data_IF_081449893533
#
_entry.id   IF_081449893533
#
_cell.length_a   1.000
_cell.length_b   1.000
_cell.length_c   1.000
_cell.angle_alpha   90.00
_cell.angle_beta   90.00
_cell.angle_gamma   90.00
#
_symmetry.space_group_name_H-M   'P 1'
#
loop_
_entity.id
_entity.type
_entity.pdbx_description
1 polymer ?
#
# COMPACT_ATOMS: atom_id res chain seq x y z
N UNK A 1 116.23 -52.81 -52.66
CA UNK A 1 117.48 -53.02 -53.41
C UNK A 1 118.52 -52.95 -51.99
N UNK A 2 119.31 -53.44 -51.71
CA UNK A 2 120.67 -53.65 -52.07
C UNK A 2 121.58 -53.06 -51.62
N UNK A 3 122.13 -52.73 -50.93
CA UNK A 3 123.41 -53.88 -51.10
C UNK A 3 124.31 -53.54 -49.78
N UNK A 4 124.97 -55.00 -49.72
CA UNK A 4 126.10 -55.47 -49.07
C UNK A 4 126.77 -53.99 -48.29
N UNK A 5 127.85 -55.02 -47.72
CA UNK A 5 129.36 -54.10 -47.26
C UNK A 5 129.50 -55.02 -45.89
N UNK A 6 131.30 -55.49 -45.34
CA UNK A 6 131.52 -56.42 -45.09
C UNK A 6 131.50 -55.99 -43.56
N UNK A 7 131.20 -56.28 -42.45
CA UNK A 7 130.90 -56.31 -40.71
C UNK A 7 132.18 -57.49 -40.38
N UNK A 8 133.06 -56.90 -39.36
CA UNK A 8 134.11 -58.53 -39.12
C UNK A 8 133.30 -59.44 -38.48
N UNK A 9 133.67 -60.35 -39.47
CA UNK A 9 133.34 -62.29 -38.65
C UNK A 9 133.84 -62.36 -37.32
N UNK A 10 133.24 -62.11 -36.31
CA UNK A 10 133.63 -62.37 -34.81
C UNK A 10 133.37 -64.03 -35.09
N UNK A 11 134.58 -64.34 -34.33
CA UNK A 11 134.58 -65.89 -34.11
C UNK A 11 133.66 -66.41 -33.58
N UNK A 12 132.75 -67.80 -34.96
CA UNK A 12 131.79 -68.34 -34.21
C UNK A 12 132.73 -69.61 -32.82
N UNK A 13 131.97 -69.25 -31.66
CA UNK A 13 132.16 -70.16 -30.67
C UNK A 13 131.54 -71.94 -31.07
N UNK A 14 132.31 -72.46 -31.74
CA UNK A 14 131.38 -73.95 -31.63
C UNK A 14 131.87 -74.60 -30.68
N UNK A 15 131.03 -74.96 -29.46
CA UNK A 15 130.94 -75.91 -28.35
C UNK A 15 130.62 -77.42 -28.94
N UNK A 16 131.58 -77.69 -28.62
CA UNK A 16 131.89 -79.31 -28.72
C UNK A 16 130.35 -79.79 -28.01
N UNK A 17 129.86 -80.71 -28.56
CA UNK A 17 128.68 -81.33 -28.10
C UNK A 17 128.64 -82.75 -27.38
N UNK A 18 129.19 -82.40 -26.29
CA UNK A 18 129.26 -83.26 -25.12
C UNK A 18 128.72 -83.66 -24.11
N UNK A 19 127.78 -85.27 -23.97
CA UNK A 19 126.69 -85.29 -23.00
C UNK A 19 127.05 -84.74 -21.51
N UNK A 20 125.96 -84.29 -21.29
CA UNK A 20 125.54 -82.92 -20.02
C UNK A 20 126.86 -83.78 -18.63
N UNK A 21 126.74 -84.84 -18.36
CA UNK A 21 127.32 -85.29 -16.82
C UNK A 21 128.77 -85.48 -17.49
N UNK A 22 129.59 -85.41 -18.27
CA UNK A 22 131.20 -85.42 -18.31
C UNK A 22 131.60 -83.62 -17.96
N UNK A 23 130.48 -83.23 -18.49
CA UNK A 23 131.22 -81.75 -18.10
C UNK A 23 131.26 -80.68 -17.02
N UNK A 24 130.44 -81.47 -16.00
CA UNK A 24 130.75 -80.83 -14.76
C UNK A 24 131.70 -80.66 -14.17
N UNK A 25 132.74 -81.42 -14.46
CA UNK A 25 134.25 -80.76 -14.05
C UNK A 25 134.56 -79.55 -14.41
N UNK A 26 134.56 -79.58 -15.90
CA UNK A 26 134.72 -78.16 -16.05
C UNK A 26 134.19 -76.85 -15.80
N UNK A 27 132.68 -77.09 -15.55
CA UNK A 27 132.04 -76.08 -14.88
C UNK A 27 132.78 -75.93 -13.53
N UNK A 28 132.77 -76.58 -12.86
CA UNK A 28 133.68 -76.37 -11.02
C UNK A 28 134.72 -75.79 -11.40
N UNK A 29 135.71 -76.52 -12.27
CA UNK A 29 137.23 -75.32 -12.69
C UNK A 29 136.65 -74.10 -13.21
N UNK A 30 135.50 -73.84 -13.67
CA UNK A 30 135.49 -72.47 -14.02
C UNK A 30 134.88 -70.90 -13.41
N UNK A 31 134.05 -72.03 -12.39
CA UNK A 31 133.48 -71.26 -11.35
C UNK A 31 134.76 -70.91 -10.32
N UNK A 32 135.42 -71.96 -9.89
CA UNK A 32 136.79 -71.80 -9.16
C UNK A 32 137.93 -70.97 -9.58
N UNK A 33 137.74 -70.82 -10.78
CA UNK A 33 138.82 -69.79 -11.62
C UNK A 33 138.33 -68.23 -11.71
N UNK A 34 136.82 -68.14 -11.88
CA UNK A 34 136.17 -66.62 -11.31
C UNK A 34 136.26 -66.15 -10.08
N UNK A 35 136.20 -66.98 -9.16
CA UNK A 35 136.68 -66.51 -8.11
C UNK A 35 138.11 -66.87 -7.47
N UNK A 36 138.61 -66.78 -8.23
CA UNK A 36 140.49 -66.08 -8.05
C UNK A 36 140.34 -64.78 -8.02
N UNK A 37 141.16 -64.49 -7.44
CA UNK A 37 141.03 -62.69 -7.47
C UNK A 37 141.89 -62.51 -8.39
N UNK A 38 141.18 -61.07 -9.24
CA UNK A 38 142.62 -60.65 -10.51
C UNK A 38 142.84 -59.64 -10.54
N UNK A 39 144.52 -60.11 -9.94
CA UNK A 39 145.52 -59.13 -10.28
C UNK A 39 145.48 -58.23 -11.70
N UNK A 40 145.20 -57.47 -12.20
CA UNK A 40 145.18 -56.54 -12.92
C UNK A 40 146.87 -56.22 -13.21
N UNK A 41 147.51 -55.92 -14.56
CA UNK A 41 148.66 -55.45 -14.64
C UNK A 41 148.81 -53.89 -13.85
N UNK A 42 150.42 -52.98 -13.83
CA UNK A 42 149.83 -51.97 -13.25
C UNK A 42 150.11 -50.97 -14.10
N UNK A 43 149.89 -50.63 -15.46
CA UNK A 43 149.94 -49.70 -16.65
C UNK A 43 148.34 -49.20 -16.47
N UNK A 44 147.34 -50.00 -15.98
CA UNK A 44 146.12 -49.43 -16.55
C UNK A 44 145.37 -49.29 -15.00
N UNK A 45 146.42 -48.28 -13.88
CA UNK A 45 146.02 -46.88 -13.20
C UNK A 45 146.19 -46.14 -13.77
N UNK A 46 144.75 -45.36 -13.69
CA UNK A 46 145.03 -44.22 -14.36
C UNK A 46 145.48 -42.67 -13.18
N UNK A 47 146.58 -41.90 -13.99
CA UNK A 47 146.94 -40.81 -13.81
C UNK A 47 146.10 -39.46 -13.42
N UNK A 48 146.69 -39.53 -12.05
CA UNK A 48 145.17 -37.87 -11.62
C UNK A 48 145.34 -36.60 -12.22
N UNK A 49 146.69 -36.40 -12.50
CA UNK A 49 147.25 -35.01 -12.18
C UNK A 49 147.30 -33.87 -14.00
N UNK A 50 146.72 -34.60 -15.27
CA UNK A 50 146.47 -34.82 -16.55
C UNK A 50 145.97 -33.27 -16.99
N UNK A 51 146.03 -31.76 -17.37
CA UNK A 51 145.11 -31.25 -17.66
C UNK A 51 143.51 -31.43 -18.84
N UNK A 52 144.18 -32.69 -19.15
CA UNK A 52 143.14 -33.53 -20.47
C UNK A 52 141.97 -33.92 -19.92
N UNK A 53 142.22 -34.73 -18.40
CA UNK A 53 141.49 -35.58 -17.72
C UNK A 53 140.61 -34.34 -16.95
N UNK A 54 141.35 -33.35 -16.28
CA UNK A 54 140.67 -32.06 -15.29
C UNK A 54 138.94 -31.44 -16.04
N UNK A 55 139.84 -31.49 -17.79
CA UNK A 55 138.66 -30.73 -18.72
C UNK A 55 137.65 -31.86 -19.01
N UNK A 56 138.43 -33.45 -19.05
CA UNK A 56 137.28 -34.44 -19.42
C UNK A 56 136.55 -34.28 -18.20
N UNK A 57 136.91 -34.02 -16.83
CA UNK A 57 135.95 -34.14 -15.52
C UNK A 57 135.08 -33.02 -15.46
N UNK A 58 135.74 -32.15 -15.44
CA UNK A 58 134.60 -30.71 -15.47
C UNK A 58 133.64 -30.78 -17.13
N UNK A 59 134.07 -31.32 -18.17
CA UNK A 59 132.98 -31.72 -18.99
C UNK A 59 131.56 -32.92 -18.56
N UNK A 60 132.49 -33.65 -18.20
CA UNK A 60 131.51 -34.43 -17.81
C UNK A 60 130.59 -34.27 -16.22
N UNK A 61 131.05 -33.34 -15.47
CA UNK A 61 130.15 -32.55 -14.39
C UNK A 61 129.48 -31.40 -15.08
N UNK A 62 129.75 -30.73 -16.04
CA UNK A 62 128.84 -30.14 -16.50
C UNK A 62 127.76 -30.71 -17.73
N UNK A 63 128.14 -31.93 -17.76
CA UNK A 63 126.83 -32.56 -18.78
C UNK A 63 125.98 -32.88 -17.97
N UNK A 64 126.80 -33.02 -16.51
CA UNK A 64 126.08 -33.81 -15.47
C UNK A 64 124.64 -33.35 -14.76
N UNK A 65 125.25 -31.71 -14.65
CA UNK A 65 124.27 -30.29 -13.56
C UNK A 65 123.86 -29.98 -15.14
N UNK A 66 123.91 -30.11 -16.43
CA UNK A 66 123.02 -29.81 -17.24
C UNK A 66 121.98 -30.57 -17.53
N UNK A 67 122.15 -31.95 -17.61
CA UNK A 67 121.35 -32.91 -17.34
C UNK A 67 120.28 -33.18 -16.42
N UNK A 68 121.01 -32.79 -14.81
CA UNK A 68 119.83 -32.56 -13.87
C UNK A 68 119.27 -31.15 -13.95
N UNK A 69 119.85 -30.06 -14.87
CA UNK A 69 118.92 -28.82 -15.10
C UNK A 69 118.04 -28.86 -15.85
N UNK A 70 118.13 -29.85 -16.84
CA UNK A 70 116.94 -30.36 -17.79
C UNK A 70 115.83 -30.94 -17.26
N UNK A 71 116.55 -31.70 -16.54
CA UNK A 71 115.11 -32.56 -15.83
C UNK A 71 114.50 -31.69 -15.00
N UNK A 72 115.08 -31.19 -14.02
CA UNK A 72 114.56 -29.89 -12.94
C UNK A 72 113.53 -29.03 -13.74
N UNK A 73 113.86 -28.40 -15.70
CA UNK A 73 113.18 -28.18 -16.14
C UNK A 73 112.04 -28.51 -16.37
N UNK A 74 112.36 -29.69 -17.07
CA UNK A 74 111.47 -30.79 -17.78
C UNK A 74 110.10 -30.94 -16.19
N UNK A 75 110.56 -31.47 -15.05
CA UNK A 75 109.60 -31.79 -14.14
C UNK A 75 108.78 -30.29 -13.64
N UNK A 76 109.58 -28.99 -13.59
CA UNK A 76 108.52 -28.00 -13.66
C UNK A 76 107.44 -27.16 -14.68
N UNK A 77 108.01 -28.26 -16.01
CA UNK A 77 106.67 -27.53 -16.82
C UNK A 77 105.89 -28.62 -16.87
N UNK A 78 106.52 -30.02 -16.36
CA UNK A 78 104.66 -30.56 -15.93
C UNK A 78 104.38 -30.57 -14.86
N UNK A 79 104.90 -29.94 -13.75
CA UNK A 79 104.33 -29.64 -12.59
C UNK A 79 103.44 -28.50 -12.65
N UNK A 80 103.84 -27.38 -13.82
CA UNK A 80 103.35 -26.04 -14.21
C UNK A 80 101.66 -26.65 -15.18
N UNK A 81 101.57 -27.41 -15.81
CA UNK A 81 101.20 -28.36 -16.78
C UNK A 81 100.07 -28.86 -15.97
N UNK A 82 100.22 -29.31 -14.58
CA UNK A 82 98.75 -29.66 -13.89
C UNK A 82 98.96 -28.93 -12.95
N UNK A 83 99.10 -27.80 -13.10
CA UNK A 83 98.46 -27.22 -12.00
C UNK A 83 97.60 -26.43 -12.93
N UNK A 84 98.33 -25.90 -13.97
CA UNK A 84 97.28 -24.97 -14.80
C UNK A 84 95.92 -25.80 -15.21
N UNK A 85 96.08 -27.43 -14.94
CA UNK A 85 94.87 -28.50 -15.38
C UNK A 85 94.00 -28.34 -14.00
N UNK A 86 94.46 -28.04 -13.06
CA UNK A 86 93.88 -28.55 -11.65
C UNK A 86 93.45 -26.78 -11.38
N UNK A 87 93.83 -25.58 -11.76
CA UNK A 87 93.15 -24.64 -12.14
C UNK A 87 92.08 -23.88 -13.21
N UNK A 88 92.10 -24.52 -14.17
CA UNK A 88 90.87 -24.66 -14.94
C UNK A 88 89.53 -25.54 -14.80
N UNK A 89 90.04 -26.74 -13.87
CA UNK A 89 89.23 -28.09 -13.27
C UNK A 89 88.56 -26.86 -12.39
N UNK A 90 89.11 -25.99 -11.63
CA UNK A 90 88.56 -25.92 -10.75
C UNK A 90 87.74 -24.26 -10.96
N UNK A 91 87.85 -23.62 -11.77
CA UNK A 91 87.27 -22.17 -12.74
C UNK A 91 86.07 -23.27 -13.67
N UNK A 92 86.07 -24.49 -14.01
CA UNK A 92 84.73 -24.98 -14.63
C UNK A 92 83.74 -25.18 -13.29
N UNK A 93 84.31 -26.02 -12.54
CA UNK A 93 83.58 -26.11 -10.89
C UNK A 93 82.81 -24.95 -10.91
N UNK A 94 83.48 -23.71 -10.53
CA UNK A 94 83.05 -22.87 -9.71
C UNK A 94 81.89 -22.09 -11.04
N UNK A 95 82.46 -22.27 -11.97
CA UNK A 95 81.28 -21.66 -12.90
C UNK A 95 79.80 -22.31 -13.16
N UNK A 96 80.04 -24.14 -12.97
CA UNK A 96 79.01 -24.67 -12.84
C UNK A 96 78.46 -24.07 -11.50
N UNK A 97 78.96 -24.59 -10.68
CA UNK A 97 78.67 -23.65 -8.94
C UNK A 97 77.18 -22.66 -9.16
N UNK A 98 78.39 -21.45 -10.37
CA UNK A 98 77.20 -20.28 -9.92
C UNK A 98 76.05 -20.32 -10.88
N UNK A 99 76.15 -21.21 -12.32
CA UNK A 99 75.19 -21.35 -12.75
C UNK A 99 74.29 -22.59 -12.27
N UNK A 100 74.14 -23.25 -11.39
CA UNK A 100 73.33 -23.90 -10.69
C UNK A 100 73.02 -23.42 -9.19
N UNK A 101 73.45 -22.24 -8.89
CA UNK A 101 72.86 -21.62 -8.10
C UNK A 101 71.73 -20.37 -8.63
N UNK A 102 72.07 -20.19 -9.81
CA UNK A 102 70.57 -18.82 -10.93
C UNK A 102 69.98 -20.03 -11.07
N UNK A 103 70.17 -21.52 -11.54
CA UNK A 103 69.30 -22.30 -11.86
C UNK A 103 68.39 -22.70 -10.75
N UNK A 104 69.00 -22.94 -9.34
CA UNK A 104 68.17 -23.02 -8.15
C UNK A 104 67.46 -21.75 -7.91
N UNK A 105 68.13 -20.55 -8.01
CA UNK A 105 67.34 -19.42 -7.57
C UNK A 105 66.07 -19.30 -8.56
N UNK A 106 65.82 -19.42 -9.37
CA UNK A 106 64.53 -19.75 -10.63
C UNK A 106 63.98 -20.63 -10.60
N UNK A 107 64.49 -21.66 -9.96
CA UNK A 107 63.45 -22.72 -9.64
C UNK A 107 62.64 -22.57 -8.00
N UNK A 108 63.51 -21.84 -7.25
CA UNK A 108 62.65 -21.29 -6.10
C UNK A 108 61.41 -20.34 -6.50
N UNK A 109 61.97 -19.56 -6.98
CA UNK A 109 60.79 -18.16 -7.47
C UNK A 109 60.17 -19.02 -8.65
N UNK A 110 60.24 -19.50 -9.03
CA UNK A 110 59.18 -20.49 -10.26
C UNK A 110 57.87 -21.30 -9.18
N UNK A 111 58.80 -22.07 -8.42
CA UNK A 111 58.03 -22.60 -7.48
C UNK A 111 56.97 -21.98 -6.68
N UNK A 112 57.95 -20.79 -5.93
CA UNK A 112 56.89 -19.70 -5.60
C UNK A 112 55.93 -19.29 -6.34
N UNK A 113 56.15 -18.79 -6.89
CA UNK A 113 54.97 -18.25 -7.92
C UNK A 113 53.76 -19.54 -8.60
N UNK A 114 54.11 -20.56 -8.60
CA UNK A 114 53.30 -21.82 -8.74
C UNK A 114 52.36 -21.88 -7.61
N UNK A 115 52.66 -21.56 -6.00
CA UNK A 115 52.33 -21.95 -5.24
C UNK A 115 51.60 -20.83 -5.29
N UNK A 116 51.64 -19.65 -5.29
CA UNK A 116 50.92 -18.35 -5.35
C UNK A 116 49.84 -18.30 -6.23
N UNK A 117 50.30 -18.86 -7.37
CA UNK A 117 48.72 -18.89 -8.31
C UNK A 117 47.80 -19.83 -7.94
N UNK A 118 48.50 -21.24 -7.25
CA UNK A 118 47.49 -22.09 -6.61
C UNK A 118 47.12 -21.51 -5.28
N UNK A 119 47.35 -20.89 -4.55
CA UNK A 119 46.86 -20.13 -3.27
C UNK A 119 45.44 -19.33 -3.41
N UNK A 120 46.08 -18.34 -4.58
CA UNK A 120 45.06 -17.24 -4.89
C UNK A 120 44.12 -18.15 -5.55
N UNK A 121 44.06 -19.33 -6.60
CA UNK A 121 43.26 -20.07 -7.58
C UNK A 121 41.88 -20.75 -6.26
N UNK A 122 42.76 -21.47 -5.47
CA UNK A 122 41.88 -22.13 -4.04
C UNK A 122 40.81 -21.09 -3.29
N UNK A 123 41.66 -20.03 -3.59
CA UNK A 123 40.53 -18.76 -2.62
C UNK A 123 39.66 -18.12 -3.36
N UNK A 124 39.49 -18.05 -5.07
CA UNK A 124 38.69 -17.45 -5.50
C UNK A 124 37.43 -18.65 -5.83
N UNK A 125 38.19 -20.03 -5.88
CA UNK A 125 37.55 -21.38 -6.12
C UNK A 125 36.32 -21.12 -4.54
N UNK A 126 36.96 -21.11 -3.75
CA UNK A 126 36.11 -21.39 -2.53
C UNK A 126 35.55 -20.07 -2.15
N UNK A 127 35.26 -18.84 -2.89
CA UNK A 127 34.30 -17.76 -2.91
C UNK A 127 33.49 -17.78 -3.62
N UNK A 128 33.92 -18.59 -4.61
CA UNK A 128 32.66 -19.22 -6.05
C UNK A 128 32.05 -20.02 -5.39
N UNK A 129 32.38 -21.25 -4.91
CA UNK A 129 31.76 -22.16 -4.46
C UNK A 129 30.87 -21.95 -3.25
N UNK A 130 31.20 -20.98 -2.57
CA UNK A 130 30.73 -20.36 -1.01
C UNK A 130 28.88 -19.68 -1.93
N UNK A 131 29.47 -18.72 -3.06
CA UNK A 131 28.33 -18.37 -3.51
C UNK A 131 27.33 -19.34 -4.47
N UNK A 132 27.84 -20.13 -5.14
CA UNK A 132 27.26 -21.05 -5.71
C UNK A 132 26.08 -21.96 -4.73
N UNK A 133 26.74 -22.12 -3.79
CA UNK A 133 26.05 -22.69 -2.35
C UNK A 133 24.80 -22.06 -2.14
N UNK A 134 24.89 -20.79 -1.97
CA UNK A 134 24.16 -20.04 -0.91
C UNK A 134 22.79 -19.82 -2.72
N UNK A 135 23.35 -19.85 -3.63
CA UNK A 135 22.64 -19.42 -4.70
C UNK A 135 21.59 -21.36 -5.08
N UNK A 136 22.45 -22.27 -4.51
CA UNK A 136 21.54 -23.25 -4.98
C UNK A 136 20.63 -23.40 -3.41
N UNK A 137 21.13 -22.77 -2.71
CA UNK A 137 20.12 -22.92 -1.31
C UNK A 137 18.49 -22.43 -1.77
N UNK A 138 19.13 -20.71 -1.96
CA UNK A 138 17.90 -19.99 -2.28
C UNK A 138 16.90 -20.67 -3.57
N UNK A 139 17.52 -21.49 -4.64
CA UNK A 139 17.00 -21.48 -5.48
C UNK A 139 16.15 -23.24 -5.10
N UNK A 140 16.57 -23.78 -3.84
CA UNK A 140 15.78 -24.61 -3.09
C UNK A 140 14.72 -24.46 -2.76
N UNK A 141 14.76 -23.03 -1.65
CA UNK A 141 13.77 -22.88 -1.11
C UNK A 141 12.75 -22.14 -1.50
N UNK A 142 13.20 -21.51 -2.77
CA UNK A 142 11.89 -21.26 -3.64
C UNK A 142 11.23 -22.64 -4.28
N UNK A 143 11.80 -23.41 -4.97
CA UNK A 143 11.33 -24.33 -5.16
C UNK A 143 10.68 -25.34 -4.12
N UNK A 144 10.82 -25.50 -2.95
CA UNK A 144 10.04 -25.54 -2.08
C UNK A 144 8.91 -24.91 -1.99
N UNK A 145 8.55 -23.97 -1.87
CA UNK A 145 7.47 -22.85 -1.80
C UNK A 145 6.86 -22.88 -2.72
N UNK A 146 7.28 -22.73 -3.97
CA UNK A 146 6.05 -23.47 -5.38
C UNK A 146 5.68 -24.31 -5.07
N UNK A 147 6.21 -25.62 -4.87
CA UNK A 147 6.03 -27.10 -4.57
C UNK A 147 4.65 -27.13 -3.50
N UNK A 148 4.91 -26.25 -2.09
CA UNK A 148 4.03 -26.28 -1.44
C UNK A 148 2.60 -25.36 -2.03
N UNK A 149 2.46 -24.33 -2.57
CA UNK A 149 1.55 -23.68 -3.59
C UNK A 149 0.88 -24.42 -4.80
N UNK A 150 1.92 -25.35 -5.57
CA UNK A 150 0.91 -26.30 -5.80
C UNK A 150 0.00 -27.51 -5.45
N UNK A 151 1.30 -28.23 -4.18
CA UNK A 151 0.02 -29.02 -3.59
C UNK A 151 -1.25 -28.41 -2.92
N UNK A 152 -1.20 -27.17 -2.42
CA UNK A 152 -2.12 -26.49 -1.91
C UNK A 152 -3.76 -26.57 -3.10
N UNK A 153 -3.03 -25.86 -4.30
CA UNK A 153 -3.70 -25.86 -5.58
C UNK A 153 -4.28 -26.93 -5.74
N UNK A 154 -3.48 -28.49 -5.80
CA UNK A 154 -3.84 -29.48 -6.08
C UNK A 154 -5.26 -30.16 -5.46
N UNK A 155 -5.20 -29.77 -3.81
CA UNK A 155 -5.84 -29.77 -2.66
C UNK A 155 -7.62 -29.38 -3.32
N UNK A 156 -7.01 -28.08 -3.22
CA UNK A 156 -8.01 -26.79 -3.96
C UNK A 156 -9.16 -27.86 -5.21
N UNK A 157 -8.22 -27.87 -6.32
CA UNK A 157 -9.10 -28.47 -7.45
C UNK A 157 -9.82 -29.77 -6.97
N UNK A 158 -8.96 -30.80 -6.30
CA UNK A 158 -9.60 -32.05 -5.90
C UNK A 158 -10.93 -31.86 -5.15
N UNK A 159 -11.28 -30.65 -4.17
CA UNK A 159 -12.44 -30.30 -3.76
C UNK A 159 -13.36 -29.71 -4.27
N UNK A 160 -13.00 -29.41 -5.68
CA UNK A 160 -13.62 -27.91 -6.76
C UNK A 160 -14.08 -28.87 -7.48
N UNK A 161 -13.39 -30.45 -7.82
CA UNK A 161 -13.73 -31.62 -8.56
C UNK A 161 -15.22 -32.07 -8.25
N UNK A 162 -15.58 -32.02 -7.26
CA UNK A 162 -17.35 -32.53 -7.20
C UNK A 162 -18.45 -31.79 -7.13
N UNK A 163 -18.04 -30.30 -6.97
CA UNK A 163 -18.50 -29.04 -7.85
C UNK A 163 -18.76 -29.11 -9.87
N UNK A 164 -17.79 -29.65 -9.94
CA UNK A 164 -17.68 -29.72 -11.37
C UNK A 164 -17.99 -30.84 -11.80
N UNK A 165 -18.05 -31.99 -11.07
CA UNK A 165 -18.75 -33.27 -11.31
C UNK A 165 -20.56 -33.49 -11.70
N UNK A 166 -20.87 -32.52 -10.44
CA UNK A 166 -22.74 -32.11 -9.96
C UNK A 166 -22.73 -31.38 -10.87
N UNK A 167 -22.19 -29.93 -11.36
CA UNK A 167 -22.94 -29.36 -12.82
C UNK A 167 -22.28 -30.34 -13.98
N UNK A 168 -22.18 -31.18 -14.27
CA UNK A 168 -21.66 -31.84 -15.20
C UNK A 168 -23.18 -32.78 -15.36
N UNK A 169 -23.89 -33.37 -14.33
CA UNK A 169 -24.70 -33.91 -14.19
C UNK A 169 -25.97 -32.90 -14.41
N UNK A 170 -25.99 -32.01 -13.83
CA UNK A 170 -27.14 -31.06 -14.11
C UNK A 170 -27.13 -30.55 -15.16
N UNK A 171 -25.94 -30.23 -16.32
CA UNK A 171 -26.05 -30.46 -17.73
C UNK A 171 -26.16 -31.35 -18.69
N UNK A 172 -25.96 -32.36 -17.90
CA UNK A 172 -26.66 -33.63 -18.68
C UNK A 172 -28.71 -34.03 -18.40
N UNK A 173 -28.66 -33.81 -17.10
CA UNK A 173 -29.91 -33.15 -17.04
C UNK A 173 -30.79 -32.37 -17.27
N UNK A 174 -30.70 -31.14 -17.58
CA UNK A 174 -31.08 -30.13 -18.30
C UNK A 174 -30.71 -29.84 -19.61
N UNK A 175 -31.58 -30.48 -20.70
CA UNK A 175 -31.52 -30.32 -22.17
C UNK A 175 -31.35 -28.62 -22.46
N UNK A 176 -31.48 -27.55 -21.57
CA UNK A 176 -31.33 -26.15 -21.67
C UNK A 176 -29.52 -25.54 -22.02
N UNK A 177 -28.86 -26.44 -21.25
CA UNK A 177 -27.71 -25.78 -21.08
C UNK A 177 -26.53 -27.35 -22.23
N UNK A 178 -25.88 -26.42 -22.85
CA UNK A 178 -24.54 -27.28 -23.66
C UNK A 178 -23.63 -27.62 -23.13
N UNK A 179 -23.22 -26.53 -22.05
CA UNK A 179 -21.72 -26.30 -21.41
C UNK A 179 -22.13 -26.08 -20.25
N UNK A 180 -21.56 -26.34 -19.45
CA UNK A 180 -20.97 -26.12 -17.59
C UNK A 180 -21.00 -24.60 -17.43
N UNK A 181 -20.37 -24.09 -18.72
CA UNK A 181 -19.80 -22.50 -18.96
C UNK A 181 -21.21 -21.65 -19.29
N UNK A 182 -22.03 -22.15 -19.89
CA UNK A 182 -23.38 -21.48 -20.76
C UNK A 182 -24.43 -21.60 -19.11
N UNK A 183 -24.26 -22.30 -18.57
CA UNK A 183 -25.21 -22.46 -17.14
C UNK A 183 -24.92 -21.86 -15.98
N UNK A 184 -23.82 -21.03 -15.63
CA UNK A 184 -22.99 -20.27 -15.03
C UNK A 184 -22.84 -18.73 -15.39
N UNK A 185 -22.57 -18.46 -16.74
CA UNK A 185 -23.06 -17.36 -17.89
C UNK A 185 -24.67 -16.73 -17.32
N UNK A 186 -25.42 -17.81 -17.64
CA UNK A 186 -26.81 -17.57 -17.26
C UNK A 186 -27.40 -17.18 -15.72
N UNK A 187 -26.49 -17.96 -14.69
CA UNK A 187 -26.97 -17.83 -13.45
C UNK A 187 -25.90 -16.51 -13.28
N UNK A 188 -24.93 -15.89 -13.42
CA UNK A 188 -24.28 -14.83 -13.35
C UNK A 188 -25.24 -13.82 -13.85
N UNK A 189 -25.65 -13.85 -15.20
CA UNK A 189 -26.74 -12.82 -15.85
C UNK A 189 -28.01 -12.71 -15.15
N UNK A 190 -28.42 -13.85 -14.12
CA UNK A 190 -29.88 -13.54 -13.49
C UNK A 190 -29.33 -12.83 -12.19
N UNK A 191 -28.02 -13.41 -11.85
CA UNK A 191 -27.82 -12.74 -10.34
C UNK A 191 -27.88 -10.79 -10.53
N UNK A 192 -26.50 -11.06 -11.40
CA UNK A 192 -26.33 -9.66 -12.06
C UNK A 192 -27.91 -8.30 -12.06
N UNK A 193 -28.92 -9.31 -12.76
CA UNK A 193 -30.47 -8.89 -12.91
C UNK A 193 -31.23 -8.74 -11.59
N UNK A 194 -31.00 -9.94 -11.17
CA UNK A 194 -31.31 -9.67 -9.13
C UNK A 194 -30.69 -8.46 -9.09
N UNK A 195 -29.43 -8.40 -8.29
CA UNK A 195 -29.33 -7.25 -8.03
C UNK A 195 -29.36 -6.06 -8.31
N UNK A 196 -29.19 -5.69 -9.43
CA UNK A 196 -29.70 -4.57 -9.79
C UNK A 196 -31.04 -4.07 -9.68
N UNK A 197 -32.21 -5.23 -10.28
CA UNK A 197 -33.38 -5.04 -9.81
C UNK A 197 -33.60 -4.77 -8.33
N UNK A 198 -33.07 -5.25 -7.45
CA UNK A 198 -33.22 -5.43 -6.09
C UNK A 198 -32.34 -3.60 -5.61
N UNK A 199 -31.32 -3.04 -6.44
CA UNK A 199 -30.87 -1.49 -6.50
C UNK A 199 -32.24 -0.67 -6.56
N UNK A 200 -32.83 -1.01 -7.85
CA UNK A 200 -33.92 -0.62 -8.36
C UNK A 200 -34.63 -0.50 -7.70
N UNK A 201 -35.69 -1.30 -6.67
CA UNK A 201 -36.38 -1.46 -6.24
C UNK A 201 -36.05 -0.53 -4.62
N UNK A 202 -35.10 -0.58 -3.68
CA UNK A 202 -34.49 0.07 -3.04
C UNK A 202 -34.55 1.65 -3.53
N UNK A 203 -34.12 2.18 -4.63
CA UNK A 203 -34.34 3.13 -4.40
C UNK A 203 -36.11 4.48 -4.98
N UNK A 204 -36.48 3.51 -5.45
CA UNK A 204 -38.03 3.26 -5.70
C UNK A 204 -39.09 3.52 -4.49
N UNK A 205 -38.19 2.85 -3.10
CA UNK A 205 -38.94 2.74 -1.92
C UNK A 205 -38.35 4.14 -1.22
N UNK A 206 -37.33 4.45 -1.33
CA UNK A 206 -36.83 5.52 -0.89
C UNK A 206 -37.56 6.71 -1.43
N UNK A 207 -37.84 6.96 -2.97
CA UNK A 207 -38.04 8.05 -3.40
C UNK A 207 -39.83 8.03 -2.94
N UNK A 208 -40.45 6.98 -3.13
CA UNK A 208 -41.95 6.64 -2.33
C UNK A 208 -42.06 7.23 -0.49
N UNK A 209 -41.31 6.66 -0.48
CA UNK A 209 -40.88 7.46 1.05
C UNK A 209 -40.69 8.42 1.35
N UNK A 210 -40.38 9.40 0.82
CA UNK A 210 -39.58 10.43 0.41
C UNK A 210 -41.36 11.14 -0.12
N UNK A 211 -41.82 10.97 -1.00
CA UNK A 211 -42.89 11.44 -1.53
C UNK A 211 -43.75 11.56 -0.35
N UNK A 212 -44.09 10.43 0.36
CA UNK A 212 -44.89 10.39 1.57
C UNK A 212 -44.30 11.25 2.49
N UNK A 213 -43.29 11.45 2.81
CA UNK A 213 -43.19 12.44 3.77
C UNK A 213 -43.38 14.01 3.18
N UNK A 214 -43.18 13.84 2.46
CA UNK A 214 -43.61 15.21 1.75
C UNK A 214 -44.91 15.76 1.92
N UNK A 215 -45.44 14.68 1.27
CA UNK A 215 -47.45 14.49 1.46
C UNK A 215 -47.70 14.95 2.90
N UNK A 216 -47.35 14.43 3.84
CA UNK A 216 -47.52 14.46 4.95
C UNK A 216 -46.73 15.47 5.43
N UNK A 217 -46.36 16.13 5.08
CA UNK A 217 -45.45 17.59 5.64
C UNK A 217 -46.51 19.00 4.90
N UNK A 218 -47.13 18.59 3.57
CA UNK A 218 -48.03 19.56 3.06
C UNK A 218 -49.22 19.16 3.76
N UNK A 219 -49.99 17.99 4.32
CA UNK A 219 -51.00 17.81 5.11
C UNK A 219 -51.34 18.70 6.18
N UNK A 220 -49.89 18.43 6.74
CA UNK A 220 -49.70 18.95 7.94
C UNK A 220 -49.92 21.04 8.22
N UNK A 221 -49.50 21.33 7.30
CA UNK A 221 -49.37 22.74 6.67
C UNK A 221 -50.42 23.09 6.57
N UNK A 222 -51.41 22.24 5.73
CA UNK A 222 -52.72 23.02 5.22
C UNK A 222 -53.63 22.69 6.59
N UNK A 223 -53.61 21.60 7.39
CA UNK A 223 -54.45 21.44 8.53
C UNK A 223 -53.80 22.61 9.69
N UNK A 224 -52.89 22.71 9.89
CA UNK A 224 -52.55 24.26 9.91
C UNK A 224 -53.60 25.57 10.21
N UNK A 225 -53.11 25.85 8.59
CA UNK A 225 -53.84 26.79 8.08
C UNK A 225 -55.32 26.63 8.26
N UNK A 226 -55.80 26.03 7.53
CA UNK A 226 -57.28 25.08 8.13
C UNK A 226 -57.94 25.41 9.30
N UNK A 227 -56.79 24.97 10.45
CA UNK A 227 -57.06 25.44 11.84
C UNK A 227 -57.04 27.10 12.27
N UNK A 228 -56.43 27.67 11.56
CA UNK A 228 -56.44 29.34 11.69
C UNK A 228 -57.79 29.83 11.15
N UNK A 229 -57.96 28.94 9.84
CA UNK A 229 -59.31 29.68 9.31
C UNK A 229 -60.89 29.32 10.16
N UNK A 230 -60.72 28.30 10.44
CA UNK A 230 -61.57 27.65 11.44
C UNK A 230 -61.50 28.81 12.56
N UNK A 231 -60.69 29.28 13.08
CA UNK A 231 -61.04 30.12 14.65
C UNK A 231 -61.22 31.40 13.82
N UNK A 232 -60.92 31.53 13.07
CA UNK A 232 -61.29 32.93 11.95
C UNK A 232 -62.71 33.34 11.87
N UNK A 233 -62.98 31.57 11.32
CA UNK A 233 -64.56 31.75 11.27
C UNK A 233 -65.36 31.64 12.50
N UNK A 234 -65.11 31.32 13.98
CA UNK A 234 -65.49 31.27 14.72
C UNK A 234 -65.85 32.11 15.16
N UNK A 235 -64.58 33.25 15.74
CA UNK A 235 -64.69 34.59 15.92
C UNK A 235 -65.32 35.66 15.11
N UNK A 236 -65.52 35.09 13.95
CA UNK A 236 -66.39 35.96 13.16
C UNK A 236 -68.30 35.62 13.29
N UNK A 237 -68.29 34.65 13.54
CA UNK A 237 -69.62 34.10 14.14
C UNK A 237 -69.89 34.47 15.25
N UNK A 238 -69.02 34.51 16.27
CA UNK A 238 -69.41 34.83 17.63
C UNK A 238 -69.73 36.63 17.99
N UNK A 239 -68.76 37.05 16.68
CA UNK A 239 -69.14 38.97 16.01
C UNK A 239 -70.41 39.29 15.53
N UNK A 240 -70.84 38.02 14.75
CA UNK A 240 -72.40 38.05 14.27
C UNK A 240 -73.44 38.02 15.06
N UNK A 241 -73.09 36.94 15.71
CA UNK A 241 -74.35 36.28 16.89
C UNK A 241 -74.35 37.75 18.10
N UNK A 242 -73.44 38.12 18.50
CA UNK A 242 -73.39 39.83 19.26
C UNK A 242 -73.93 40.68 18.50
N UNK A 243 -73.76 41.11 17.00
CA UNK A 243 -74.00 41.91 16.31
C UNK A 243 -75.82 41.64 16.24
N UNK A 244 -76.29 40.62 16.53
CA UNK A 244 -77.68 40.01 16.25
C UNK A 244 -78.52 40.42 17.58
N UNK A 245 -77.38 39.81 18.52
CA UNK A 245 -78.45 40.08 19.61
C UNK A 245 -78.58 41.47 20.01
N UNK A 246 -77.32 42.52 19.72
CA UNK A 246 -78.01 43.92 19.77
C UNK A 246 -79.11 44.20 18.96
N UNK A 247 -79.13 44.08 17.64
CA UNK A 247 -80.43 44.23 17.02
C UNK A 247 -81.34 44.18 17.18
N UNK A 248 -81.51 42.66 17.86
CA UNK A 248 -82.99 42.18 18.38
C UNK A 248 -83.15 43.09 19.54
N UNK A 249 -82.16 43.54 20.65
CA UNK A 249 -82.76 44.65 21.56
C UNK A 249 -83.13 45.83 21.41
N UNK A 250 -82.64 46.23 20.20
CA UNK A 250 -83.02 47.75 19.77
C UNK A 250 -84.22 47.48 19.02
N UNK A 251 -84.61 46.55 18.26
CA UNK A 251 -85.67 46.29 17.90
C UNK A 251 -86.66 46.23 19.22
N UNK A 252 -86.71 44.92 19.81
CA UNK A 252 -87.37 45.20 21.00
C UNK A 252 -87.99 46.58 21.52
N UNK A 253 -86.74 47.53 22.09
CA UNK A 253 -87.28 48.64 22.62
C UNK A 253 -87.58 49.49 21.61
N UNK A 254 -87.27 49.78 20.43
CA UNK A 254 -88.83 50.28 19.01
C UNK A 254 -89.85 49.60 19.31
N UNK A 255 -90.05 48.40 19.43
CA UNK A 255 -91.68 47.83 19.42
C UNK A 255 -92.11 48.18 20.75
N UNK A 256 -91.74 48.25 21.63
CA UNK A 256 -92.00 49.13 23.42
C UNK A 256 -92.53 50.31 22.84
N UNK A 257 -91.42 50.83 22.59
CA UNK A 257 -91.84 52.52 21.81
C UNK A 257 -92.83 52.92 21.35
N UNK A 258 -93.58 51.76 20.03
CA UNK A 258 -94.29 51.75 19.17
C UNK A 258 -95.61 51.83 19.68
N UNK A 259 -95.55 50.26 20.76
CA UNK A 259 -97.10 49.76 21.49
C UNK A 259 -97.44 50.90 22.71
N UNK A 260 -96.47 51.65 23.04
CA UNK A 260 -96.61 52.77 23.74
C UNK A 260 -97.25 54.31 23.54
N UNK A 261 -96.69 54.28 22.24
CA UNK A 261 -97.58 55.66 21.20
C UNK A 261 -98.56 55.17 21.07
N UNK A 262 -98.84 53.61 20.35
CA UNK A 262 -100.32 53.20 19.98
C UNK A 262 -101.17 53.54 21.07
N UNK A 263 -100.79 53.18 22.32
CA UNK A 263 -101.61 52.90 23.58
C UNK A 263 -102.39 54.81 23.42
N UNK A 264 -101.43 55.46 23.58
CA UNK A 264 -101.13 56.81 24.20
C UNK A 264 -102.00 57.65 22.63
N UNK A 265 -102.47 56.81 21.08
CA UNK A 265 -102.72 57.58 20.40
C UNK A 265 -104.20 56.92 20.49
N UNK A 266 -104.36 55.99 20.88
CA UNK A 266 -106.24 55.02 21.01
C UNK A 266 -106.46 55.86 22.44
N UNK A 267 -105.65 55.98 23.63
CA UNK A 267 -106.46 57.41 24.29
C UNK A 267 -106.81 58.47 23.99
N UNK A 268 -105.92 59.21 23.29
CA UNK A 268 -106.35 60.48 22.74
C UNK A 268 -107.50 60.25 21.31
N UNK A 269 -107.69 59.18 20.66
CA UNK A 269 -109.06 58.99 19.80
C UNK A 269 -110.07 58.67 20.44
N UNK A 270 -109.99 58.12 21.83
CA UNK A 270 -111.11 57.62 22.59
C UNK A 270 -111.89 58.92 23.25
N UNK A 271 -110.84 59.67 23.48
CA UNK A 271 -111.23 61.12 24.63
C UNK A 271 -111.89 62.03 23.10
N UNK A 272 -111.27 61.69 21.68
CA UNK A 272 -111.78 62.72 20.83
C UNK A 272 -113.22 62.17 20.30
N UNK A 273 -113.12 60.89 20.88
CA UNK A 273 -114.30 59.83 19.97
C UNK A 273 -115.91 60.39 21.38
N UNK A 274 -115.54 60.58 22.40
CA UNK A 274 -115.96 60.47 23.71
C UNK A 274 -116.72 62.43 23.00
N UNK A 275 -116.26 63.18 23.48
CA UNK A 275 -116.39 64.34 22.72
C UNK A 275 -117.03 64.55 21.81
N UNK A 276 -116.70 64.11 20.69
CA UNK A 276 -117.77 63.98 19.08
C UNK A 276 -118.98 63.51 19.96
N UNK A 277 -118.77 62.05 20.41
CA UNK A 277 -120.95 61.40 20.83
C UNK A 277 -121.23 62.95 22.30
N UNK A 278 -120.32 63.16 22.72
CA UNK A 278 -121.07 64.63 24.05
C UNK A 278 -121.46 65.06 23.07
N UNK A 279 -121.18 66.03 22.05
CA UNK A 279 -121.54 66.88 20.67
C UNK A 279 -122.87 66.23 19.90
N UNK A 280 -122.59 65.38 19.74
CA UNK A 280 -123.36 64.66 18.89
C UNK A 280 -125.34 64.77 19.19
N UNK A 281 -125.18 63.79 20.69
CA UNK A 281 -126.10 63.78 21.93
C UNK A 281 -126.75 65.04 22.48
N UNK A 282 -125.82 66.09 22.75
CA UNK A 282 -126.39 67.23 23.00
C UNK A 282 -127.13 68.00 21.72
N UNK A 283 -126.04 67.80 20.63
CA UNK A 283 -126.97 68.34 19.56
C UNK A 283 -128.38 68.13 19.25
N UNK A 284 -128.32 66.44 19.06
CA UNK A 284 -129.74 65.66 19.04
C UNK A 284 -130.84 65.92 19.85
N UNK A 285 -130.18 66.52 20.90
CA UNK A 285 -131.48 66.57 22.41
C UNK A 285 -131.66 68.32 22.05
N UNK A 286 -131.37 68.91 21.58
CA UNK A 286 -131.84 70.36 21.03
C UNK A 286 -132.62 70.22 19.79
N UNK A 287 -132.05 69.43 18.89
CA UNK A 287 -132.78 69.05 17.97
C UNK A 287 -132.08 70.25 16.61
N UNK A 288 -131.02 70.46 16.91
CA UNK A 288 -129.99 71.29 15.93
C UNK A 288 -129.57 70.44 14.90
N UNK A 289 -129.10 70.68 13.76
CA UNK A 289 -128.52 69.79 12.54
C UNK A 289 -127.01 69.71 12.95
N UNK A 290 -126.31 68.52 13.07
CA UNK A 290 -124.63 68.21 12.70
C UNK A 290 -123.97 69.51 11.89
N UNK A 291 -123.54 70.62 12.31
CA UNK A 291 -122.53 71.46 11.67
C UNK A 291 -121.22 71.17 11.88
N UNK A 292 -120.95 70.94 12.54
CA UNK A 292 -119.76 71.10 13.36
C UNK A 292 -118.83 70.05 12.39
N UNK A 293 -117.52 70.10 11.87
CA UNK A 293 -116.79 69.21 11.26
C UNK A 293 -116.47 67.62 12.31
N UNK A 294 -116.41 66.53 12.28
CA UNK A 294 -115.79 65.62 13.06
C UNK A 294 -114.18 65.65 14.01
N UNK A 295 -113.42 66.54 12.96
CA UNK A 295 -112.00 66.46 13.01
C UNK A 295 -111.71 67.82 14.30
N UNK A 296 -112.83 68.97 14.23
CA UNK A 296 -112.46 69.89 14.91
C UNK A 296 -112.95 69.96 16.33
N UNK A 297 -112.16 69.45 16.91
CA UNK A 297 -112.44 69.08 18.35
C UNK A 297 -112.78 70.24 19.60
N UNK A 298 -112.01 71.51 19.19
CA UNK A 298 -111.97 72.95 19.78
C UNK A 298 -113.16 73.63 19.53
N UNK A 299 -113.82 73.43 18.42
CA UNK A 299 -115.13 73.96 17.96
C UNK A 299 -116.25 72.65 18.51
N UNK A 300 -116.12 71.65 18.59
CA UNK A 300 -116.64 70.77 19.51
C UNK A 300 -117.09 70.68 21.08
N UNK A 301 -116.14 71.06 21.85
CA UNK A 301 -115.61 71.36 22.98
C UNK A 301 -116.33 72.58 23.60
N UNK A 302 -115.91 73.78 22.64
CA UNK A 302 -117.21 74.72 23.04
C UNK A 302 -118.31 74.68 23.13
N UNK A 303 -118.80 74.10 22.17
CA UNK A 303 -120.52 73.84 21.93
C UNK A 303 -121.07 73.19 23.12
N UNK A 304 -119.86 71.99 23.63
CA UNK A 304 -120.85 71.02 24.66
C UNK A 304 -120.69 72.10 25.53
N UNK A 305 -119.38 72.82 25.91
CA UNK A 305 -119.63 73.77 26.74
C UNK A 305 -120.54 74.84 27.38
N UNK A 306 -120.85 75.25 26.03
CA UNK A 306 -122.37 76.48 26.15
C UNK A 306 -123.25 76.13 26.27
N UNK A 307 -123.54 74.75 25.74
CA UNK A 307 -124.85 74.02 26.24
C UNK A 307 -124.78 73.78 27.74
N UNK A 308 -123.86 73.13 28.35
CA UNK A 308 -123.84 72.28 29.41
C UNK A 308 -124.30 73.84 30.39
N UNK A 309 -123.45 74.83 29.95
CA UNK A 309 -123.77 75.80 31.02
C UNK A 309 -125.09 76.78 30.77
N UNK A 310 -125.65 76.62 29.63
CA UNK A 310 -127.13 77.06 29.14
C UNK A 310 -127.97 75.60 30.42
N UNK A 311 -127.70 74.13 30.33
CA UNK A 311 -128.48 73.46 30.80
C UNK A 311 -128.53 73.49 32.78
N UNK A 312 -126.96 74.19 33.14
CA UNK A 312 -126.97 74.72 34.26
C UNK A 312 -127.89 75.68 34.59
N UNK A 313 -127.63 76.74 33.96
CA UNK A 313 -128.35 78.06 34.17
C UNK A 313 -130.26 77.62 34.26
N UNK A 314 -130.41 76.78 33.51
CA UNK A 314 -132.24 75.98 33.38
C UNK A 314 -132.18 75.33 34.66
N UNK A 315 -131.74 74.16 35.26
CA UNK A 315 -131.37 73.72 36.22
C UNK A 315 -131.37 74.27 37.54
N UNK A 316 -130.86 75.72 37.78
CA UNK A 316 -130.77 76.34 38.29
C UNK A 316 -131.89 77.83 38.43
N UNK A 317 -132.54 77.85 37.24
CA UNK A 317 -133.81 78.30 37.53
C UNK A 317 -135.10 77.33 37.71
N UNK A 318 -134.85 76.30 37.51
CA UNK A 318 -135.41 75.04 38.26
C UNK A 318 -135.39 74.94 39.15
N UNK A 319 -134.46 75.26 40.56
CA UNK A 319 -134.13 75.07 41.50
C UNK A 319 -134.40 75.93 42.24
N UNK A 320 -134.32 77.28 41.85
CA UNK A 320 -135.15 78.67 42.39
C UNK A 320 -136.58 78.72 42.10
N UNK A 321 -137.18 77.93 41.57
CA UNK A 321 -138.89 77.37 40.96
C UNK A 321 -139.00 76.56 41.54
N UNK A 322 -138.59 75.63 42.46
CA UNK A 322 -138.77 74.91 43.41
C UNK A 322 -138.96 75.24 44.82
N UNK A 323 -138.08 76.27 44.99
CA UNK A 323 -137.90 76.71 46.43
C UNK A 323 -139.16 78.18 46.16
N UNK A 324 -139.36 78.20 45.84
CA UNK A 324 -140.67 79.26 45.64
C UNK A 324 -141.86 78.53 45.83
N UNK A 325 -142.12 77.52 45.31
CA UNK A 325 -142.79 76.56 45.38
C UNK A 325 -143.29 75.94 47.02
N UNK A 326 -142.00 75.68 47.41
CA UNK A 326 -141.78 74.93 49.03
C UNK A 326 -142.48 75.87 50.56
N UNK A 327 -141.78 77.58 49.74
CA UNK A 327 -142.41 78.63 50.18
C UNK A 327 -143.74 79.09 50.60
N UNK A 328 -144.61 78.85 49.21
CA UNK A 328 -145.86 78.86 49.18
C UNK A 328 -147.24 77.91 50.13
N UNK A 329 -146.27 76.92 50.56
CA UNK A 329 -146.97 75.57 51.12
C UNK A 329 -146.79 75.76 52.73
N UNK A 330 -146.06 76.42 53.39
CA UNK A 330 -146.21 76.69 54.43
C UNK A 330 -146.89 77.73 55.08
N UNK A 331 -147.13 78.56 54.96
CA UNK A 331 -148.84 79.56 55.30
C UNK A 331 -149.82 78.87 55.69
N UNK A 332 -150.36 77.43 55.57
CA UNK A 332 -151.29 77.10 55.79
C UNK A 332 -151.30 75.48 57.18
N UNK A 333 -150.39 75.84 57.84
CA UNK A 333 -150.17 74.96 59.27
C UNK A 333 -149.41 75.34 60.34
N UNK A 334 -149.94 76.27 61.53
CA UNK A 334 -149.45 76.93 62.09
C UNK A 334 -147.68 77.60 62.40
#
# INVERSE_FOLDING_TARGET
MENTDAVPHSPRLEFPNVPRYDCVSDYIQSKAFMAMDKIYPEFDVVRMDDPKNSLALAEVKLHFTERQLADRRRYMIALRKELDEKWKELETKEHELRTNFQNFDLFIKENNDKRERAEKKIKEDSVLLGQRKQEIEKCNQFYLEIREVKNQMDQKIKRNHEYENYLSKVVEASKEFATIQDLINRYLSLLGAKNYLGLLQENNLRALENAKSDMTKLVEEKNFILMGLNNKIAALQARFENAKIKSLECEHLVLQIKNYAVIHLNEIEEVKFSIWNMYCHMSASKQEPLSIAREDIEEQMLYIKRTLTEVLKVNQLLRKGVKTSADSKKDKSN
#
